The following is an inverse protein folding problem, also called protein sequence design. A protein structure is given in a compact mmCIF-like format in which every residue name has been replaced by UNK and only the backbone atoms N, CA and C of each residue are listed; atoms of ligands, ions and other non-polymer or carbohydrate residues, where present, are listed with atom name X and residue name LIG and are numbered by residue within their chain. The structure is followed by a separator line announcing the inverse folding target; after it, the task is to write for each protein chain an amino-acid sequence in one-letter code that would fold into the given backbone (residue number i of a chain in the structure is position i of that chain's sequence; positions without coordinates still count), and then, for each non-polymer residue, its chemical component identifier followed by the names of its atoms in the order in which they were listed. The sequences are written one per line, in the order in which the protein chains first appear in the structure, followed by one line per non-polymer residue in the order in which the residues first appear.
data_IF_429793633471
#
_entry.id   IF_429793633471
#
_cell.length_a   1.000
_cell.length_b   1.000
_cell.length_c   1.000
_cell.angle_alpha   90.00
_cell.angle_beta   90.00
_cell.angle_gamma   90.00
#
_symmetry.space_group_name_H-M   'P 1'
#
loop_
_entity.id
_entity.type
_entity.pdbx_description
1 polymer ?
#
# COMPACT_ATOMS: atom_id res chain seq x y z
N UNK A 1 -9.33 -32.96 15.70
CA UNK A 1 -8.30 -32.13 14.93
C UNK A 1 -7.76 -30.87 15.84
N UNK A 2 -6.45 -30.76 16.00
CA UNK A 2 -5.78 -30.16 17.25
C UNK A 2 -5.56 -28.53 16.04
N UNK A 3 -5.98 -27.72 16.32
CA UNK A 3 -6.31 -26.12 15.73
C UNK A 3 -4.79 -26.01 15.70
N UNK A 4 -4.08 -25.89 14.55
CA UNK A 4 -2.82 -25.60 14.07
C UNK A 4 -3.13 -23.83 14.70
N UNK A 5 -2.61 -23.78 15.48
CA UNK A 5 -2.20 -22.16 16.40
C UNK A 5 -0.94 -21.69 15.54
N UNK A 6 -1.33 -20.92 14.20
CA UNK A 6 -0.67 -20.25 14.02
C UNK A 6 -0.03 -19.38 15.49
N UNK A 7 1.24 -18.88 15.60
CA UNK A 7 2.06 -18.30 16.61
C UNK A 7 2.13 -17.01 16.24
N UNK A 8 1.39 -15.95 15.93
CA UNK A 8 1.37 -14.99 15.41
C UNK A 8 2.53 -13.94 16.18
N UNK A 9 3.16 -13.16 15.65
CA UNK A 9 4.06 -12.56 16.53
C UNK A 9 3.97 -11.26 17.09
N UNK A 10 4.59 -10.09 17.38
CA UNK A 10 3.75 -8.54 17.25
C UNK A 10 4.28 -8.11 15.99
N UNK A 11 5.15 -8.30 15.24
CA UNK A 11 5.18 -8.07 13.99
C UNK A 11 3.63 -8.11 13.32
N UNK A 12 2.91 -9.42 12.66
CA UNK A 12 1.80 -9.67 12.57
C UNK A 12 0.77 -8.94 13.14
N UNK A 13 0.85 -8.51 14.42
CA UNK A 13 -0.60 -7.86 14.76
C UNK A 13 -0.49 -6.06 14.31
N UNK A 14 1.05 -5.69 14.17
CA UNK A 14 1.41 -4.63 13.16
C UNK A 14 0.97 -4.53 12.41
N UNK A 15 1.43 -5.46 11.68
CA UNK A 15 1.17 -4.97 10.05
C UNK A 15 -0.37 -5.46 10.02
N UNK A 16 -1.16 -6.05 10.66
CA UNK A 16 -2.83 -6.09 10.80
C UNK A 16 -3.20 -5.08 11.04
N UNK A 17 -3.10 -4.16 11.78
CA UNK A 17 -3.32 -3.01 12.55
C UNK A 17 -3.22 -1.73 11.51
N UNK A 18 -2.06 -1.77 10.84
CA UNK A 18 -1.45 -0.96 9.82
C UNK A 18 -2.48 -0.92 8.56
N UNK A 19 -2.30 -2.50 7.82
CA UNK A 19 -3.07 -2.56 6.65
C UNK A 19 -4.79 -2.59 7.33
N UNK A 20 -5.25 -2.72 8.33
CA UNK A 20 -6.72 -2.24 8.60
C UNK A 20 -6.52 -0.93 8.23
N UNK A 21 -6.16 -0.16 8.45
CA UNK A 21 -6.04 1.23 8.72
C UNK A 21 -6.05 1.51 7.05
N UNK A 22 -5.02 1.32 6.40
CA UNK A 22 -4.59 1.95 5.22
C UNK A 22 -5.90 1.35 4.58
N UNK A 23 -6.56 0.19 4.61
CA UNK A 23 -7.99 0.03 4.08
C UNK A 23 -9.04 1.11 4.12
N UNK A 24 -8.95 1.36 5.51
CA UNK A 24 -10.12 2.48 5.96
C UNK A 24 -10.17 3.84 5.45
N UNK A 25 -9.26 4.24 5.29
CA UNK A 25 -9.00 5.65 4.26
C UNK A 25 -8.77 5.15 3.28
N UNK A 26 -8.43 4.16 1.98
CA UNK A 26 -8.54 3.74 0.88
C UNK A 26 -10.14 3.50 0.66
N UNK A 27 -11.31 2.81 1.55
CA UNK A 27 -12.73 3.16 1.31
C UNK A 27 -13.30 4.66 1.27
N UNK A 28 -12.32 5.83 2.34
CA UNK A 28 -13.32 6.70 2.46
C UNK A 28 -12.27 7.33 1.80
N UNK A 29 -11.63 7.25 0.96
CA UNK A 29 -10.86 8.09 -0.60
C UNK A 29 -11.68 7.71 -1.72
N UNK A 30 -12.12 6.69 -1.34
CA UNK A 30 -13.10 5.80 -2.49
C UNK A 30 -14.51 6.38 -3.04
N UNK A 31 -14.92 7.11 -1.73
CA UNK A 31 -16.02 7.48 -1.45
C UNK A 31 -16.19 9.03 -1.52
N UNK A 32 -14.97 9.62 -1.53
CA UNK A 32 -14.51 10.89 -2.23
C UNK A 32 -14.39 10.99 -3.76
N UNK A 33 -15.43 11.97 -4.44
CA UNK A 33 -15.34 12.28 -5.68
C UNK A 33 -13.84 12.78 -5.89
N UNK A 34 -13.39 12.22 -6.83
CA UNK A 34 -12.39 12.79 -7.32
C UNK A 34 -11.78 13.74 -8.19
N UNK A 35 -11.17 14.78 -7.90
CA UNK A 35 -10.81 16.28 -8.35
C UNK A 35 -10.87 15.96 -10.15
N UNK A 36 -10.35 14.96 -10.59
CA UNK A 36 -10.49 14.72 -11.97
C UNK A 36 -10.80 13.13 -12.47
N UNK A 37 -11.27 12.89 -13.08
CA UNK A 37 -11.68 11.23 -14.04
C UNK A 37 -10.47 10.64 -14.16
N UNK A 38 -10.09 9.85 -13.28
CA UNK A 38 -8.98 9.25 -12.85
C UNK A 38 -8.02 9.22 -11.94
N UNK A 39 -8.17 10.43 -11.44
CA UNK A 39 -6.94 10.94 -9.97
C UNK A 39 -7.48 10.79 -9.21
N UNK A 40 -7.37 9.41 -8.29
CA UNK A 40 -7.71 9.14 -6.64
C UNK A 40 -6.58 9.90 -5.81
N UNK A 41 -7.61 10.73 -4.70
CA UNK A 41 -6.38 11.78 -3.99
C UNK A 41 -5.47 10.76 -3.11
N UNK A 42 -4.58 9.67 -3.26
CA UNK A 42 -3.22 9.44 -3.09
C UNK A 42 -3.21 9.20 -1.57
N UNK A 43 -4.18 8.93 -0.55
CA UNK A 43 -4.11 9.72 0.76
C UNK A 43 -4.13 7.78 1.22
N UNK A 44 -4.33 6.95 1.01
CA UNK A 44 -3.85 5.44 0.88
C UNK A 44 -2.75 5.36 0.70
N UNK A 45 -1.84 6.00 0.23
CA UNK A 45 -0.33 5.78 -0.30
C UNK A 45 0.65 7.13 0.45
N UNK A 46 -0.25 7.74 1.09
CA UNK A 46 0.65 8.05 2.11
C UNK A 46 0.95 7.43 3.77
N UNK A 47 -0.36 6.57 3.48
CA UNK A 47 0.02 5.67 4.68
C UNK A 47 1.77 4.37 4.04
N UNK A 48 1.04 3.98 2.97
CA UNK A 48 2.40 3.11 2.80
C UNK A 48 4.05 3.46 2.57
N UNK A 49 3.98 4.87 2.34
CA UNK A 49 4.66 5.92 2.62
C UNK A 49 5.54 6.24 4.08
N UNK A 50 4.54 6.18 5.33
CA UNK A 50 4.51 6.15 6.20
C UNK A 50 5.32 4.94 7.17
N UNK A 51 4.25 3.76 6.67
CA UNK A 51 5.31 2.29 7.15
C UNK A 51 6.33 2.58 6.17
N UNK A 52 6.66 2.45 5.29
CA UNK A 52 8.20 2.43 4.48
C UNK A 52 9.36 3.14 5.54
N UNK A 53 8.61 4.11 5.75
CA UNK A 53 10.05 5.03 6.49
C UNK A 53 9.83 4.34 8.05
N UNK A 54 8.89 4.17 8.60
CA UNK A 54 8.90 3.55 10.18
C UNK A 54 9.10 2.26 10.30
N UNK A 55 8.95 1.26 9.59
CA UNK A 55 9.21 0.09 10.26
C UNK A 55 10.05 -0.63 8.52
N UNK A 56 10.09 -0.07 7.16
CA UNK A 56 10.63 -0.49 6.35
C UNK A 56 10.30 -1.05 5.38
N UNK A 57 11.19 -1.52 4.34
CA UNK A 57 9.92 -1.88 3.04
C UNK A 57 9.37 -3.39 3.30
N UNK A 58 9.96 -4.46 3.89
CA UNK A 58 9.18 -5.52 3.94
C UNK A 58 7.54 -5.14 4.47
N UNK A 59 7.46 -3.92 5.87
CA UNK A 59 6.16 -4.03 6.54
C UNK A 59 5.28 -3.20 5.37
N UNK A 60 5.66 -2.30 4.75
CA UNK A 60 5.16 -1.41 3.55
C UNK A 60 4.43 -2.30 2.57
N UNK A 61 5.56 -3.42 2.29
CA UNK A 61 5.39 -3.76 0.51
C UNK A 61 3.99 -5.27 1.42
N UNK A 62 3.81 -5.77 3.05
CA UNK A 62 2.48 -6.21 2.91
C UNK A 62 1.23 -5.41 3.66
N UNK A 63 1.49 -4.50 3.98
CA UNK A 63 0.53 -3.53 4.34
C UNK A 63 -0.35 -3.16 2.46
N UNK A 64 1.10 -2.69 1.72
CA UNK A 64 0.17 -2.42 0.46
C UNK A 64 -0.55 -3.62 -0.07
N UNK A 65 0.09 -4.54 -0.12
CA UNK A 65 -0.66 -6.00 -0.75
C UNK A 65 -2.05 -6.05 -0.10
N UNK A 66 -2.10 -6.31 1.11
CA UNK A 66 -3.13 -6.59 1.82
C UNK A 66 -4.36 -5.66 1.77
N UNK A 67 -3.80 -3.94 1.54
CA UNK A 67 -4.78 -3.10 1.62
C UNK A 67 -5.53 -3.34 -0.41
N UNK A 68 -4.83 -3.44 -1.39
CA UNK A 68 -4.92 -3.88 -2.46
C UNK A 68 -6.34 -4.69 -2.43
N UNK A 69 -5.58 -5.66 -2.05
CA UNK A 69 -6.43 -7.25 -2.06
C UNK A 69 -7.93 -6.92 -1.07
N UNK A 70 -7.80 -6.60 0.06
CA UNK A 70 -8.77 -5.94 0.78
C UNK A 70 -9.71 -4.94 0.18
N UNK A 71 -9.13 -3.86 -0.85
CA UNK A 71 -10.00 -2.98 -0.90
C UNK A 71 -10.54 -2.99 -1.83
N UNK A 72 -10.00 -3.81 -3.42
CA UNK A 72 -11.09 -4.63 -4.56
C UNK A 72 -11.66 -6.14 -3.98
N UNK A 73 -11.85 -6.24 -2.79
CA UNK A 73 -12.77 -7.17 -2.19
C UNK A 73 -13.74 -6.69 -1.74
N UNK A 74 -13.81 -5.54 -1.12
CA UNK A 74 -14.86 -5.34 -0.20
C UNK A 74 -15.67 -3.82 -1.32
N UNK A 75 -14.88 -3.68 -1.81
CA UNK A 75 -15.75 -2.66 -2.99
C UNK A 75 -16.40 -3.93 -4.39
N UNK A 76 -16.12 -5.04 -4.42
CA UNK A 76 -16.99 -5.78 -5.29
C UNK A 76 -15.88 -5.58 -6.19
N UNK A 77 -15.09 -4.97 -6.68
CA UNK A 77 -14.27 -5.11 -7.98
C UNK A 77 -13.02 -6.22 -8.02
N UNK A 78 -13.09 -7.58 -7.50
CA UNK A 78 -12.64 -8.55 -7.23
C UNK A 78 -12.17 -9.02 -8.34
N UNK A 79 -10.90 -9.11 -8.91
CA UNK A 79 -11.16 -9.91 -10.72
C UNK A 79 -11.22 -8.64 -11.85
N UNK A 80 -11.40 -7.65 -11.63
CA UNK A 80 -12.12 -6.73 -12.73
C UNK A 80 -10.68 -5.92 -12.91
N UNK A 81 -11.28 -4.90 -14.25
CA UNK A 81 -10.22 -4.26 -14.92
C UNK A 81 -9.61 -2.96 -13.51
N UNK A 82 -10.33 -2.81 -13.00
CA UNK A 82 -9.81 -2.29 -11.94
C UNK A 82 -8.87 -2.77 -10.76
N UNK A 83 -9.28 -4.20 -10.35
CA UNK A 83 -8.14 -4.76 -9.46
C UNK A 83 -7.29 -4.75 -10.24
N UNK A 84 -7.12 -5.55 -12.00
CA UNK A 84 -5.54 -5.89 -12.62
C UNK A 84 -4.68 -3.96 -12.43
N UNK A 85 -5.20 -2.99 -12.74
CA UNK A 85 -5.30 -1.37 -12.64
C UNK A 85 -4.04 -1.50 -11.41
N UNK A 86 -4.83 -1.65 -10.13
CA UNK A 86 -4.67 -1.51 -8.88
C UNK A 86 -3.70 -1.88 -8.31
N UNK A 87 -3.96 -3.56 -8.36
CA UNK A 87 -2.23 -4.53 -8.32
C UNK A 87 -0.89 -4.24 -9.07
N UNK A 88 -1.38 -3.86 -10.39
CA UNK A 88 0.02 -3.78 -11.23
C UNK A 88 0.54 -2.34 -11.34
N UNK A 89 0.20 -1.47 -10.52
CA UNK A 89 0.12 0.29 -9.84
C UNK A 89 0.63 -0.32 -8.68
N UNK A 90 0.56 -1.02 -7.25
CA UNK A 90 0.82 -1.58 -6.44
C UNK A 90 2.21 -2.13 -6.75
N UNK A 91 2.44 -3.01 -7.73
CA UNK A 91 3.71 -3.68 -8.04
C UNK A 91 4.47 -3.13 -8.27
N UNK A 92 4.08 -2.13 -9.52
CA UNK A 92 4.96 -1.07 -9.99
C UNK A 92 5.57 -0.18 -8.85
N UNK A 93 4.94 0.42 -8.40
CA UNK A 93 5.18 1.15 -7.00
C UNK A 93 6.45 0.76 -6.02
N UNK A 94 5.83 -0.37 -5.57
CA UNK A 94 7.15 -1.10 -4.73
C UNK A 94 8.43 -1.34 -5.59
N UNK A 95 8.03 -1.75 -6.70
CA UNK A 95 9.56 -2.01 -7.55
C UNK A 95 10.20 -0.75 -7.22
N UNK A 96 9.59 0.23 -7.45
CA UNK A 96 10.47 1.44 -7.37
C UNK A 96 10.69 1.89 -5.95
N UNK A 97 10.07 1.77 -5.14
CA UNK A 97 10.56 1.56 -4.11
C UNK A 97 11.08 0.88 -3.26
N UNK A 98 11.63 -0.24 -3.49
CA UNK A 98 12.70 -1.19 -3.55
C UNK A 98 13.86 -1.19 -4.33
N UNK A 99 14.21 -0.57 -5.46
CA UNK A 99 14.91 0.16 -6.32
C UNK A 99 15.17 1.70 -5.31
N UNK A 100 14.87 2.26 -4.97
CA UNK A 100 14.64 3.73 -4.89
C UNK A 100 15.62 3.93 -2.90
N UNK A 101 15.35 2.45 -2.04
CA UNK A 101 15.60 2.66 -1.23
C UNK A 101 17.45 1.91 -0.98
N UNK A 102 17.86 1.44 -2.28
CA UNK A 102 19.61 0.99 -2.64
C UNK A 102 20.17 2.26 -3.03
N UNK A 103 19.25 3.50 -3.50
CA UNK A 103 20.09 4.26 -3.79
C UNK A 103 20.47 5.24 -2.94
N UNK A 104 21.79 5.71 -2.43
CA UNK A 104 22.14 6.79 -1.66
C UNK A 104 21.24 7.77 -1.41
N UNK A 105 21.35 8.15 -0.15
CA UNK A 105 20.09 8.98 0.77
C UNK A 105 20.57 10.31 1.24
N UNK A 106 21.87 10.75 0.40
CA UNK A 106 22.47 11.90 0.39
C UNK A 106 21.63 12.78 -1.35
N UNK A 107 20.68 12.04 -1.96
CA UNK A 107 20.12 12.77 -3.12
C UNK A 107 18.93 12.17 -3.16
N UNK A 108 18.70 10.88 -2.64
CA UNK A 108 17.07 10.69 -2.77
C UNK A 108 16.54 10.68 -1.41
N UNK A 109 15.90 12.05 -1.30
CA UNK A 109 14.99 12.23 -0.23
C UNK A 109 13.62 11.49 -0.19
N UNK A 110 12.73 11.26 0.72
CA UNK A 110 11.52 11.26 1.32
C UNK A 110 10.48 11.65 -0.05
N UNK A 111 10.68 12.71 -1.01
CA UNK A 111 10.12 13.43 -1.69
C UNK A 111 10.16 12.88 -2.73
N UNK A 112 11.60 12.79 -3.76
CA UNK A 112 11.92 11.97 -4.49
C UNK A 112 11.49 10.78 -4.61
N UNK A 113 11.34 9.66 -3.48
CA UNK A 113 10.61 8.19 -3.59
C UNK A 113 9.17 8.49 -3.46
N UNK A 114 8.64 9.58 -2.96
CA UNK A 114 7.12 9.97 -3.12
C UNK A 114 6.56 9.70 -4.43
N UNK A 115 7.50 10.79 -5.23
CA UNK A 115 7.09 11.66 -6.98
C UNK A 115 7.31 10.29 -7.48
N UNK A 116 8.80 9.40 -7.57
CA UNK A 116 9.08 7.85 -8.23
C UNK A 116 7.63 7.07 -7.75
N UNK A 117 7.54 6.91 -6.67
CA UNK A 117 6.72 6.17 -6.60
C UNK A 117 5.13 6.25 -6.97
N UNK A 118 4.55 7.56 -7.41
CA UNK A 118 3.48 8.31 -7.66
C UNK A 118 3.68 8.30 -9.34
N UNK A 119 4.66 8.11 -9.96
CA UNK A 119 4.71 8.30 -11.31
C UNK A 119 4.85 6.04 -11.84
N UNK A 120 4.93 5.67 -10.93
CA UNK A 120 4.34 4.31 -11.50
C UNK A 120 3.64 3.55 -11.55
#
# INVERSE_FOLDING_TARGET
MKPTQIQTTAEDHRIAKLAAFAIALHMVEAVIPSPLPGVKPGIANIVTLYVLYQYGFATAAWVSILRVFASSLLLGQFLSPTFILSLSGALLSLGVLWLGVHLPKKWFSPVSLSILAAFA
#
